data_IF_683944633017
#
_entry.id   IF_683944633017
#
_cell.length_a   1.000
_cell.length_b   1.000
_cell.length_c   1.000
_cell.angle_alpha   90.00
_cell.angle_beta   90.00
_cell.angle_gamma   90.00
#
_symmetry.space_group_name_H-M   'P 1'
#
loop_
_entity.id
_entity.type
_entity.pdbx_description
1 polymer ?
#
# COMPACT_ATOMS: atom_id res chain seq x y z
N UNK A 1 -5.10 15.86 -17.80
CA UNK A 1 -4.05 14.80 -17.11
C UNK A 1 -4.13 15.12 -15.38
N UNK A 2 -4.14 14.09 -14.79
CA UNK A 2 -4.21 14.32 -13.47
C UNK A 2 -2.33 13.48 -12.81
N UNK A 3 -1.67 14.04 -12.70
CA UNK A 3 -0.05 13.35 -12.50
C UNK A 3 -0.33 12.55 -10.94
N UNK A 4 -1.08 12.94 -10.35
CA UNK A 4 -0.92 12.03 -9.07
C UNK A 4 -2.72 11.60 -8.84
N UNK A 5 -2.62 9.79 -8.34
CA UNK A 5 -3.86 9.47 -7.95
C UNK A 5 -4.90 9.99 -7.10
N UNK A 6 -6.04 10.58 -7.76
CA UNK A 6 -7.02 11.09 -6.00
C UNK A 6 -6.69 10.30 -5.39
N UNK A 7 -6.54 11.52 -3.88
CA UNK A 7 -6.79 10.35 -2.64
C UNK A 7 -7.91 10.02 -2.32
N UNK A 8 -7.91 8.70 -2.05
CA UNK A 8 -9.40 8.31 -1.06
C UNK A 8 -10.41 9.29 0.06
N UNK A 9 -11.08 9.61 -0.46
CA UNK A 9 -11.89 10.26 0.09
C UNK A 9 -13.59 9.79 0.81
N UNK A 10 -13.90 9.52 2.20
CA UNK A 10 -15.45 9.14 2.15
C UNK A 10 -15.78 10.01 2.89
N UNK A 11 -17.24 10.24 2.89
CA UNK A 11 -18.14 11.09 3.79
C UNK A 11 -18.92 10.52 4.58
N UNK A 12 -19.41 11.39 5.57
CA UNK A 12 -20.21 10.66 6.90
C UNK A 12 -21.57 10.36 6.19
N UNK A 13 -22.19 10.95 5.13
CA UNK A 13 -23.70 11.00 4.51
C UNK A 13 -23.53 9.44 3.30
N UNK A 14 -22.17 9.41 3.02
CA UNK A 14 -21.92 7.99 2.07
C UNK A 14 -20.68 7.33 2.43
N UNK A 15 -20.66 6.57 3.89
CA UNK A 15 -19.36 6.30 3.78
C UNK A 15 -18.78 5.42 2.66
N UNK A 16 -19.65 4.91 1.96
CA UNK A 16 -19.28 3.82 1.06
C UNK A 16 -19.07 4.13 -0.66
N UNK A 17 -19.89 5.15 -0.55
CA UNK A 17 -19.60 5.51 -2.26
C UNK A 17 -18.41 5.56 -3.02
N UNK A 18 -17.53 5.63 -2.21
CA UNK A 18 -15.92 5.50 -2.57
C UNK A 18 -15.37 3.65 -2.77
N UNK A 19 -16.20 3.08 -2.16
CA UNK A 19 -15.44 1.46 -1.87
C UNK A 19 -14.89 0.73 -3.42
N UNK A 20 -13.91 0.81 -3.44
CA UNK A 20 -13.78 -0.07 -5.01
C UNK A 20 -13.58 -1.27 -4.81
N UNK A 21 -13.03 -2.29 -3.67
CA UNK A 21 -13.00 -2.82 -2.83
C UNK A 21 -13.56 -4.16 -2.12
N UNK A 22 -15.50 -3.15 -2.27
CA UNK A 22 -16.18 -4.20 -1.64
C UNK A 22 -16.06 -4.16 -0.19
N UNK A 23 -15.51 -3.19 0.62
CA UNK A 23 -15.14 -3.47 1.95
C UNK A 23 -16.49 -3.44 2.86
N UNK A 24 -17.31 -2.85 2.50
CA UNK A 24 -18.37 -2.29 3.40
C UNK A 24 -19.12 -3.14 4.52
N UNK A 25 -18.93 -4.44 4.77
CA UNK A 25 -19.05 -5.28 5.01
C UNK A 25 -18.28 -5.84 6.49
N UNK A 26 -16.84 -5.22 5.98
CA UNK A 26 -15.69 -5.67 6.68
C UNK A 26 -15.82 -4.55 7.80
N UNK A 27 -15.52 -2.99 7.61
CA UNK A 27 -15.79 -1.73 7.74
C UNK A 27 -17.08 -2.15 9.01
N UNK A 28 -18.32 -2.33 8.35
CA UNK A 28 -19.00 -2.11 9.39
C UNK A 28 -19.17 -3.06 10.43
N UNK A 29 -18.43 -4.37 10.16
CA UNK A 29 -18.38 -5.14 11.50
C UNK A 29 -17.22 -4.67 12.35
N UNK A 30 -16.16 -4.64 11.89
CA UNK A 30 -15.09 -3.87 12.63
C UNK A 30 -15.44 -2.47 13.24
N UNK A 31 -16.12 -1.43 12.70
CA UNK A 31 -17.17 -0.31 13.81
C UNK A 31 -17.76 -0.75 14.59
N UNK A 32 -18.67 -1.83 14.56
CA UNK A 32 -19.52 -2.30 15.71
C UNK A 32 -18.43 -3.17 16.43
N UNK A 33 -17.49 -3.88 16.51
CA UNK A 33 -16.82 -4.58 17.43
C UNK A 33 -16.07 -3.02 17.92
N UNK A 34 -15.39 -1.69 17.76
CA UNK A 34 -14.91 -0.79 18.55
C UNK A 34 -15.65 -0.54 19.10
N UNK A 35 -17.30 0.07 18.84
CA UNK A 35 -18.19 0.66 19.06
C UNK A 35 -18.68 0.01 20.87
N UNK A 36 -18.81 -1.90 20.11
CA UNK A 36 -19.02 -2.63 21.49
C UNK A 36 -17.89 -2.77 22.38
N UNK A 37 -16.75 -2.60 22.20
CA UNK A 37 -16.04 -2.49 23.52
C UNK A 37 -15.87 -1.80 24.71
N UNK A 38 -15.89 -2.45 25.63
CA UNK A 38 -16.40 -1.99 27.15
C UNK A 38 -14.63 -0.89 27.55
N UNK A 39 -14.51 -0.69 27.89
CA UNK A 39 -13.42 0.40 28.75
C UNK A 39 -12.21 0.59 27.60
N UNK A 40 -10.96 0.31 27.50
CA UNK A 40 -10.20 0.98 26.62
C UNK A 40 -10.06 -0.34 26.18
N UNK A 41 -9.45 0.30 24.98
CA UNK A 41 -8.57 -0.76 24.24
C UNK A 41 -7.88 -0.80 23.26
N UNK A 42 -6.66 -0.51 23.02
CA UNK A 42 -5.76 -0.69 21.68
C UNK A 42 -5.95 -2.09 20.20
N UNK A 43 -5.96 -1.43 19.76
CA UNK A 43 -6.61 -2.29 18.41
C UNK A 43 -5.48 -1.90 17.06
N UNK A 44 -4.75 -3.34 16.79
CA UNK A 44 -3.70 -3.05 15.79
C UNK A 44 -4.48 -4.02 14.66
N UNK A 45 -4.67 -2.56 13.28
CA UNK A 45 -5.15 -3.03 12.11
C UNK A 45 -3.58 -3.43 11.34
N UNK A 46 -3.36 -4.79 10.83
CA UNK A 46 -2.46 -4.79 10.22
C UNK A 46 -2.63 -5.06 8.67
N UNK A 47 -1.61 -5.12 7.55
CA UNK A 47 -1.79 -5.01 6.46
C UNK A 47 -0.47 -4.64 5.82
N UNK A 48 -0.64 -5.23 4.25
CA UNK A 48 0.72 -4.55 3.76
C UNK A 48 0.79 -3.06 2.95
N UNK A 49 1.48 -2.67 2.42
CA UNK A 49 1.34 -1.35 1.27
C UNK A 49 0.59 -1.78 0.68
N UNK A 50 -0.34 -0.96 -0.01
CA UNK A 50 -0.91 -1.04 -0.99
C UNK A 50 -2.29 -1.97 -0.53
N UNK A 51 -2.12 -2.47 0.46
CA UNK A 51 -3.75 -3.20 1.01
C UNK A 51 -5.07 -2.37 0.95
N UNK A 52 -4.94 -1.39 1.33
CA UNK A 52 -6.14 -0.19 1.20
C UNK A 52 -6.09 0.11 2.64
N UNK A 53 -5.40 -0.12 3.40
CA UNK A 53 -5.32 0.64 4.89
C UNK A 53 -5.77 1.91 5.38
N UNK A 54 -5.42 2.74 4.15
CA UNK A 54 -6.05 4.32 5.20
C UNK A 54 -7.31 4.90 4.23
N UNK A 55 -8.03 3.79 3.07
CA UNK A 55 -9.01 4.16 2.58
C UNK A 55 -10.06 2.85 3.86
N UNK A 56 -9.50 2.15 3.84
CA UNK A 56 -10.53 1.20 5.20
C UNK A 56 -10.59 2.10 6.57
N UNK A 57 -9.29 2.76 7.19
CA UNK A 57 -9.63 3.75 7.93
C UNK A 57 -10.45 4.92 7.38
N UNK A 58 -10.07 5.48 6.63
CA UNK A 58 -11.41 6.64 6.63
C UNK A 58 -12.69 6.42 6.01
N UNK A 59 -13.03 5.10 5.57
CA UNK A 59 -14.50 4.63 5.61
C UNK A 59 -14.82 4.31 7.00
N UNK A 60 -14.17 4.04 7.98
CA UNK A 60 -14.65 3.60 9.34
C UNK A 60 -14.57 4.76 10.26
N UNK A 61 -13.79 5.90 10.08
CA UNK A 61 -14.03 7.31 10.24
C UNK A 61 -15.21 7.85 9.88
N UNK A 62 -15.41 7.75 8.50
CA UNK A 62 -16.94 8.27 8.11
C UNK A 62 -18.03 7.43 8.43
N UNK A 63 -17.88 6.40 8.76
CA UNK A 63 -19.49 5.74 9.23
C UNK A 63 -19.59 5.26 10.51
N UNK A 64 -18.69 5.51 11.41
CA UNK A 64 -18.51 6.35 12.92
C UNK A 64 -19.30 7.47 12.95
N UNK A 65 -19.27 8.46 12.35
CA UNK A 65 -19.78 9.80 12.14
C UNK A 65 -21.16 10.14 11.50
N UNK A 66 -21.26 8.55 10.85
CA UNK A 66 -22.71 8.91 10.46
C UNK A 66 -23.76 8.76 10.84
N UNK A 67 -25.36 9.31 10.33
CA UNK A 67 -26.26 9.50 11.69
C UNK A 67 -26.77 8.05 12.18
N UNK A 68 -26.61 7.11 11.19
CA UNK A 68 -27.17 5.72 11.67
C UNK A 68 -25.99 4.92 13.13
N UNK A 69 -25.12 5.65 12.97
CA UNK A 69 -23.85 5.01 14.29
C UNK A 69 -24.67 5.90 15.31
N UNK A 70 -24.59 7.31 15.63
CA UNK A 70 -24.44 8.91 16.13
C UNK A 70 -25.78 8.78 16.76
N UNK A 71 -26.83 8.20 16.06
CA UNK A 71 -28.34 8.14 17.09
C UNK A 71 -28.52 6.91 17.53
N UNK A 72 -27.50 5.77 17.47
CA UNK A 72 -27.25 4.93 18.76
C UNK A 72 -26.38 4.91 19.34
N UNK A 73 -25.32 5.41 19.18
CA UNK A 73 -24.13 5.40 20.27
C UNK A 73 -23.27 6.29 19.83
N UNK A 74 -23.35 7.34 20.08
CA UNK A 74 -22.54 8.23 19.88
C UNK A 74 -20.94 8.54 20.34
N UNK A 75 -20.29 8.50 19.14
CA UNK A 75 -18.84 8.19 19.62
C UNK A 75 -18.20 9.27 18.72
N UNK A 76 -17.06 10.12 19.75
CA UNK A 76 -16.25 10.93 18.66
C UNK A 76 -14.83 10.31 18.14
N UNK A 77 -14.63 10.59 16.86
CA UNK A 77 -14.03 9.90 16.21
C UNK A 77 -13.10 10.90 15.47
N UNK A 78 -10.96 10.52 15.85
CA UNK A 78 -10.22 11.31 15.80
C UNK A 78 -9.41 10.86 14.52
N UNK A 79 -9.46 11.36 13.44
CA UNK A 79 -7.97 10.30 12.44
C UNK A 79 -6.63 11.51 12.70
N UNK A 80 -5.65 10.31 12.89
CA UNK A 80 -4.02 11.02 13.04
C UNK A 80 -3.78 10.35 12.26
N UNK A 81 -2.68 10.83 11.00
CA UNK A 81 -2.13 10.63 10.07
C UNK A 81 -0.92 10.98 10.32
N UNK A 82 -0.06 9.92 11.24
CA UNK A 82 1.27 10.08 11.72
C UNK A 82 2.58 10.34 11.20
N UNK A 83 2.30 10.14 9.66
CA UNK A 83 3.18 10.99 8.62
C UNK A 83 3.31 12.17 8.45
N UNK A 84 1.95 12.66 8.14
CA UNK A 84 1.57 13.73 7.72
C UNK A 84 1.16 15.30 9.09
N UNK A 85 1.06 14.78 10.17
CA UNK A 85 0.79 15.44 11.43
C UNK A 85 1.78 15.45 12.27
N UNK A 86 3.29 14.41 12.01
CA UNK A 86 4.04 14.15 13.32
C UNK A 86 5.23 15.22 12.70
N UNK A 87 4.71 16.75 12.98
CA UNK A 87 5.28 17.45 12.79
C UNK A 87 6.96 18.29 13.86
N UNK A 88 5.87 18.03 15.23
CA UNK A 88 6.50 18.28 16.45
C UNK A 88 8.12 17.42 16.97
N UNK A 89 7.79 16.39 16.19
CA UNK A 89 8.74 15.28 16.61
C UNK A 89 8.73 14.80 18.06
N UNK A 90 7.60 15.26 18.16
CA UNK A 90 6.78 14.64 19.85
C UNK A 90 5.40 13.81 19.45
N UNK A 91 5.38 13.02 19.66
CA UNK A 91 4.02 12.45 19.73
C UNK A 91 2.83 12.95 20.51
N UNK A 92 3.37 13.11 21.70
CA UNK A 92 2.31 13.37 22.34
C UNK A 92 1.71 14.56 22.55
N UNK A 93 2.62 15.73 21.84
CA UNK A 93 2.16 16.81 21.64
C UNK A 93 1.44 16.88 19.93
N UNK A 94 1.63 15.99 18.99
CA UNK A 94 1.24 16.01 17.89
C UNK A 94 -0.62 15.23 18.30
N UNK A 95 -0.52 14.18 18.99
CA UNK A 95 -1.95 13.33 19.16
C UNK A 95 -2.66 14.42 19.78
N UNK A 96 -2.01 15.17 20.90
CA UNK A 96 -3.08 16.15 21.66
C UNK A 96 -3.81 17.34 20.69
N UNK A 97 -2.64 18.03 20.05
CA UNK A 97 -2.76 18.77 19.18
C UNK A 97 -4.20 18.37 18.05
N UNK A 98 -3.87 17.05 17.71
CA UNK A 98 -5.37 16.53 16.86
C UNK A 98 -6.62 15.99 17.74
N UNK A 99 -6.41 15.66 18.48
CA UNK A 99 -7.75 15.53 20.02
C UNK A 99 -7.94 16.99 20.00
N UNK A 100 -7.19 18.43 20.38
CA UNK A 100 -7.73 19.49 20.44
C UNK A 100 -8.56 20.57 19.47
N UNK A 101 -8.32 20.06 18.23
CA UNK A 101 -8.74 20.45 17.03
C UNK A 101 -10.25 19.55 16.87
N UNK A 102 -10.81 18.32 17.59
CA UNK A 102 -11.79 17.73 17.58
C UNK A 102 -12.82 18.77 18.75
N UNK A 103 -11.86 18.37 19.92
CA UNK A 103 -12.74 18.56 20.96
C UNK A 103 -12.69 20.71 21.58
N UNK A 104 -13.87 20.83 21.52
CA UNK A 104 -13.85 22.27 21.90
C UNK A 104 -13.77 22.72 22.95
N UNK A 105 -13.90 22.64 24.20
CA UNK A 105 -13.79 23.13 25.65
C UNK A 105 -13.01 22.58 26.17
N UNK A 106 -12.57 21.05 26.57
CA UNK A 106 -11.16 20.58 27.65
C UNK A 106 -9.86 20.94 26.88
N UNK A 107 -9.57 21.01 25.92
CA UNK A 107 -8.69 21.14 25.00
C UNK A 107 -7.20 21.93 24.96
N UNK A 108 -7.43 23.13 25.70
CA UNK A 108 -6.56 23.77 26.66
C UNK A 108 -5.93 23.22 27.82
N UNK A 109 -6.93 22.71 28.52
CA UNK A 109 -6.13 21.83 29.51
C UNK A 109 -5.27 20.54 29.26
N UNK A 110 -5.77 20.07 28.23
CA UNK A 110 -5.17 19.07 27.66
C UNK A 110 -3.63 19.55 27.46
N UNK A 111 -3.66 20.43 26.65
CA UNK A 111 -2.43 21.27 25.90
C UNK A 111 -1.49 21.29 27.01
N UNK A 112 -1.78 22.37 27.97
CA UNK A 112 -1.33 22.65 28.92
C UNK A 112 -0.84 21.32 29.83
N UNK A 113 -1.46 20.55 30.26
CA UNK A 113 -0.89 19.45 30.98
C UNK A 113 -0.03 18.44 30.03
N UNK A 114 0.07 18.03 28.58
CA UNK A 114 1.03 17.28 28.20
C UNK A 114 1.98 18.46 27.82
N UNK A 115 1.94 19.43 27.58
CA UNK A 115 3.49 20.38 27.90
C UNK A 115 4.28 20.56 29.72
N UNK A 116 3.32 20.36 30.26
CA UNK A 116 3.82 19.83 31.82
C UNK A 116 4.42 18.57 31.45
N UNK A 117 4.01 17.69 31.09
CA UNK A 117 4.64 16.41 31.06
C UNK A 117 5.64 16.28 30.18
N UNK A 118 5.49 16.90 29.39
CA UNK A 118 7.22 16.97 28.44
C UNK A 118 8.20 18.14 28.99
N UNK A 119 7.75 19.44 29.71
CA UNK A 119 8.49 19.73 30.45
C UNK A 119 9.12 19.23 31.71
N UNK A 120 8.20 17.76 32.05
CA UNK A 120 8.86 17.17 33.49
C UNK A 120 9.64 16.10 33.35
N UNK A 121 10.18 16.24 31.57
CA UNK A 121 10.74 14.84 31.70
C UNK A 121 10.32 13.58 31.14
N UNK A 122 8.92 13.62 30.91
CA UNK A 122 7.93 12.25 30.45
C UNK A 122 8.29 11.34 29.24
N UNK A 123 9.12 12.54 28.40
CA UNK A 123 9.62 12.03 26.55
C UNK A 123 10.76 11.01 27.50
N UNK A 124 11.92 10.88 28.50
CA UNK A 124 12.57 10.81 29.03
C UNK A 124 12.56 9.42 29.73
N UNK A 125 11.54 9.59 30.21
CA UNK A 125 10.91 8.51 31.43
C UNK A 125 9.80 7.28 30.16
N UNK A 126 9.36 7.68 29.61
CA UNK A 126 8.88 6.99 28.59
C UNK A 126 9.89 6.05 27.99
N UNK A 127 11.27 6.66 27.35
CA UNK A 127 12.07 5.89 26.68
C UNK A 127 12.57 4.87 27.55
N UNK A 128 13.23 5.74 29.19
CA UNK A 128 13.38 4.40 29.94
C UNK A 128 12.91 3.42 29.85
N UNK A 129 10.69 3.13 30.16
CA UNK A 129 10.16 2.67 30.35
C UNK A 129 10.13 0.97 29.30
N UNK A 130 10.07 1.72 27.94
CA UNK A 130 10.44 1.08 27.24
C UNK A 130 12.06 0.70 26.80
N UNK A 131 12.76 0.63 27.49
CA UNK A 131 13.78 -0.32 27.62
C UNK A 131 15.04 0.36 27.01
N UNK A 132 15.16 1.84 26.59
CA UNK A 132 16.63 2.77 26.45
C UNK A 132 17.25 2.58 28.01
N UNK A 133 18.22 1.97 27.98
CA UNK A 133 19.23 2.04 29.21
C UNK A 133 18.96 3.47 30.02
N UNK A 134 18.77 3.78 31.20
CA UNK A 134 19.25 4.48 31.95
C UNK A 134 20.82 4.36 32.43
N UNK A 135 21.75 4.71 32.65
CA UNK A 135 22.85 4.77 33.44
C UNK A 135 22.82 4.85 34.76
N UNK A 136 22.20 4.17 35.50
CA UNK A 136 21.87 3.78 36.89
C UNK A 136 23.37 4.25 37.61
N UNK A 137 24.18 4.21 37.09
CA UNK A 137 25.62 4.16 37.48
C UNK A 137 26.17 5.51 38.25
N UNK A 138 25.66 6.77 37.64
CA UNK A 138 26.12 7.80 38.17
C UNK A 138 25.34 9.19 39.34
N UNK A 139 24.07 8.27 40.07
CA UNK A 139 23.37 8.38 41.44
C UNK A 139 23.93 8.83 42.29
N UNK A 140 23.99 10.35 42.75
CA UNK A 140 24.45 10.80 44.26
C UNK A 140 23.12 10.52 45.03
N UNK A 141 23.08 11.21 45.82
CA UNK A 141 21.77 10.71 46.99
C UNK A 141 20.90 12.31 46.69
N UNK A 142 21.96 13.38 46.37
CA UNK A 142 20.94 14.44 45.59
C UNK A 142 20.13 14.49 44.87
N UNK A 143 20.83 13.70 43.76
CA UNK A 143 20.08 13.53 42.42
C UNK A 143 19.21 12.40 42.60
N UNK A 144 19.24 11.38 43.57
CA UNK A 144 17.99 10.86 44.00
C UNK A 144 16.60 11.54 44.11
N UNK A 145 16.81 12.51 45.56
CA UNK A 145 15.73 13.59 45.85
C UNK A 145 15.34 14.09 44.12
N UNK A 146 15.93 14.79 43.36
CA UNK A 146 15.32 15.41 42.00
C UNK A 146 14.80 14.13 40.96
N UNK A 147 15.45 13.12 41.32
CA UNK A 147 14.42 12.47 40.31
C UNK A 147 13.52 11.41 40.61
N UNK A 148 13.35 11.83 42.13
CA UNK A 148 12.18 11.37 42.87
C UNK A 148 10.85 12.44 42.53
N UNK A 149 11.27 13.55 42.76
CA UNK A 149 10.40 14.68 42.30
C UNK A 149 9.92 15.02 41.47
N UNK A 150 10.83 14.75 40.16
CA UNK A 150 10.60 14.53 38.81
C UNK A 150 9.88 13.22 38.78
N UNK A 151 9.66 11.97 39.28
CA UNK A 151 8.97 11.22 39.04
C UNK A 151 7.68 11.49 39.58
N UNK A 152 7.37 11.81 40.35
CA UNK A 152 5.99 12.21 41.33
C UNK A 152 5.32 13.27 40.18
N UNK A 153 5.96 14.64 39.79
CA UNK A 153 5.38 15.60 38.92
C UNK A 153 5.29 14.82 37.60
N UNK A 154 6.09 13.51 37.31
CA UNK A 154 5.24 12.84 35.88
C UNK A 154 4.19 12.01 36.40
N UNK A 155 4.10 11.26 37.18
CA UNK A 155 3.22 10.27 37.80
C UNK A 155 1.78 11.43 37.81
N UNK A 156 1.79 12.63 38.64
CA UNK A 156 0.85 13.37 38.77
C UNK A 156 0.46 14.00 37.73
N UNK A 157 1.56 14.19 36.20
CA UNK A 157 0.90 14.70 35.14
C UNK A 157 0.24 13.57 34.40
N UNK A 158 0.43 12.20 34.04
CA UNK A 158 -0.12 11.55 33.52
C UNK A 158 -1.42 11.28 34.50
N UNK A 159 -1.36 10.97 35.30
CA UNK A 159 -2.93 10.96 36.22
C UNK A 159 -3.86 12.09 35.99
N UNK A 160 -3.40 13.46 35.45
CA UNK A 160 -3.91 14.42 35.61
C UNK A 160 -4.61 14.46 33.80
N UNK A 161 -3.78 14.10 33.10
CA UNK A 161 -3.94 13.57 31.68
C UNK A 161 -4.96 13.11 31.25
N UNK A 162 -5.08 11.33 32.33
CA UNK A 162 -5.52 10.50 32.14
C UNK A 162 -7.16 10.87 32.52
N UNK A 163 -7.39 12.01 33.40
CA UNK A 163 -7.90 12.20 34.16
C UNK A 163 -9.09 13.16 33.39
N UNK A 164 -8.11 13.66 32.40
CA UNK A 164 -9.30 15.16 31.44
C UNK A 164 -9.13 14.41 29.92
N UNK A 165 -8.41 13.13 29.68
CA UNK A 165 -9.24 12.59 28.67
C UNK A 165 -10.42 11.44 29.14
N UNK A 166 -10.45 11.12 29.96
CA UNK A 166 -11.14 10.11 30.41
C UNK A 166 -12.72 11.06 31.01
N UNK A 167 -12.80 12.60 30.74
CA UNK A 167 -13.75 13.37 30.88
C UNK A 167 -14.28 13.85 29.38
N UNK A 168 -13.15 13.98 28.80
CA UNK A 168 -13.66 14.00 27.55
C UNK A 168 -14.37 12.91 26.46
N UNK A 169 -14.11 11.90 27.39
CA UNK A 169 -14.75 10.61 26.56
C UNK A 169 -16.18 9.65 27.33
N UNK A 170 -16.22 10.42 28.43
CA UNK A 170 -16.91 10.26 29.31
C UNK A 170 -18.53 10.26 28.52
N UNK A 171 -18.50 11.43 27.67
CA UNK A 171 -20.46 11.14 27.29
C UNK A 171 -20.62 11.02 26.32
N UNK A 172 -19.53 10.43 25.39
CA UNK A 172 -19.43 9.43 23.55
C UNK A 172 -18.18 8.73 24.03
N UNK A 173 -17.63 8.55 24.40
CA UNK A 173 -16.49 7.20 23.67
C UNK A 173 -15.47 8.27 22.97
N UNK A 174 -14.52 7.89 22.45
CA UNK A 174 -13.34 7.94 22.01
C UNK A 174 -12.84 7.20 21.37
N UNK A 175 -12.75 7.11 19.44
CA UNK A 175 -12.12 6.63 18.91
C UNK A 175 -11.15 7.34 18.55
N UNK A 176 -9.40 6.73 18.21
CA UNK A 176 -8.68 7.47 17.77
C UNK A 176 -7.87 6.44 16.96
N UNK A 177 -7.95 6.97 15.59
CA UNK A 177 -7.26 6.33 14.48
C UNK A 177 -5.71 6.85 14.21
N UNK A 178 -5.23 5.91 14.10
CA UNK A 178 -3.76 6.36 14.19
C UNK A 178 -3.20 5.62 12.74
N UNK A 179 -2.69 6.50 11.29
CA UNK A 179 -2.29 5.86 10.30
C UNK A 179 -1.39 6.22 9.83
N UNK A 180 -0.49 5.29 8.94
CA UNK A 180 0.97 5.29 8.75
C UNK A 180 2.01 5.78 9.49
N UNK A 181 2.16 4.80 10.71
CA UNK A 181 3.05 4.89 11.63
C UNK A 181 4.04 4.41 11.15
N UNK A 182 4.27 3.36 10.05
CA UNK A 182 4.91 2.62 9.80
C UNK A 182 5.95 3.63 8.82
N UNK A 183 5.66 4.45 8.56
CA UNK A 183 6.49 5.53 7.45
C UNK A 183 7.17 6.77 8.21
N UNK A 184 6.84 6.68 10.12
CA UNK A 184 8.05 7.65 10.19
C UNK A 184 9.07 7.23 10.84
N UNK A 185 9.81 8.48 11.61
CA UNK A 185 11.36 8.09 11.52
C UNK A 185 11.16 6.71 13.20
N UNK A 186 11.38 5.61 12.83
CA UNK A 186 11.67 4.76 13.87
C UNK A 186 11.61 4.99 15.21
N UNK A 187 12.36 5.96 15.72
CA UNK A 187 12.30 6.59 16.90
C UNK A 187 10.86 7.34 17.47
N UNK A 188 10.41 7.70 16.54
CA UNK A 188 9.00 8.67 16.48
C UNK A 188 8.05 7.46 16.74
N UNK A 189 7.60 6.69 15.67
CA UNK A 189 6.88 5.54 15.93
C UNK A 189 7.19 4.82 17.32
N UNK A 190 8.36 4.72 17.73
CA UNK A 190 8.24 3.92 18.89
C UNK A 190 7.81 5.05 20.61
N UNK A 191 7.93 6.01 20.51
CA UNK A 191 7.81 6.77 21.27
C UNK A 191 6.02 6.73 21.15
N UNK A 192 5.54 6.68 19.73
CA UNK A 192 3.87 6.99 19.73
C UNK A 192 3.35 5.72 20.22
N UNK A 193 3.91 4.58 19.94
CA UNK A 193 3.60 3.58 20.50
C UNK A 193 3.70 3.47 22.09
N UNK A 194 4.76 3.86 22.64
CA UNK A 194 4.67 3.88 24.13
C UNK A 194 4.12 5.22 24.94
N UNK A 195 3.63 6.09 23.56
CA UNK A 195 2.82 6.79 24.33
C UNK A 195 1.44 6.80 24.37
N UNK A 196 0.86 6.21 23.62
CA UNK A 196 -0.53 5.34 23.39
C UNK A 196 -0.36 4.55 24.55
N UNK A 197 0.48 3.36 24.62
CA UNK A 197 0.22 2.49 25.54
C UNK A 197 0.57 2.92 27.39
N UNK A 198 1.26 3.73 27.42
CA UNK A 198 0.86 4.55 28.96
C UNK A 198 -0.18 5.47 29.17
N UNK A 199 0.19 6.54 28.31
CA UNK A 199 -0.93 7.65 28.68
C UNK A 199 -2.61 7.23 28.12
N UNK A 200 -3.00 6.63 27.25
CA UNK A 200 -4.01 6.56 26.59
C UNK A 200 -4.93 5.70 27.26
N UNK A 201 -4.49 4.49 28.29
CA UNK A 201 -4.84 3.54 29.03
C UNK A 201 -6.29 4.27 29.87
N UNK A 202 -7.26 4.81 29.13
CA UNK A 202 -8.29 5.30 29.63
C UNK A 202 -9.70 4.85 29.35
N UNK A 203 -10.38 4.45 30.46
CA UNK A 203 -11.73 3.86 30.03
C UNK A 203 -12.50 4.88 28.86
N UNK A 204 -13.18 4.09 28.00
CA UNK A 204 -14.00 5.14 26.95
C UNK A 204 -13.15 5.14 25.84
N UNK A 205 -11.98 5.19 25.79
CA UNK A 205 -11.07 5.38 24.87
C UNK A 205 -10.28 4.24 24.33
N UNK A 206 -10.55 4.41 22.99
CA UNK A 206 -9.75 3.18 21.75
C UNK A 206 -9.17 3.50 20.77
N UNK A 207 -8.09 3.21 20.86
CA UNK A 207 -6.95 3.16 19.86
C UNK A 207 -7.06 2.79 18.59
N UNK A 208 -7.02 2.99 17.75
CA UNK A 208 -6.92 1.91 16.32
C UNK A 208 -5.55 2.41 15.69
N UNK A 209 -4.50 1.28 15.47
CA UNK A 209 -3.36 1.45 14.51
C UNK A 209 -3.29 0.80 13.63
N UNK A 210 -3.20 1.92 12.34
CA UNK A 210 -3.20 0.81 11.37
C UNK A 210 -1.62 1.30 11.12
N UNK A 211 -0.97 -0.34 10.26
CA UNK A 211 0.17 -0.30 10.59
C UNK A 211 0.47 -1.39 9.06
N UNK A 212 1.85 -1.58 8.92
CA UNK A 212 2.36 -2.62 8.51
C UNK A 212 3.02 -3.21 9.52
N UNK A 213 3.31 -4.26 9.95
CA UNK A 213 3.46 -4.88 11.25
C UNK A 213 4.99 -4.99 11.01
N UNK A 214 4.91 -5.65 9.79
CA UNK A 214 6.84 -6.08 9.02
C UNK A 214 7.59 -4.89 8.82
N UNK A 215 7.31 -3.95 8.26
CA UNK A 215 7.76 -2.50 8.39
C UNK A 215 8.28 -2.38 9.55
N UNK A 216 7.27 -2.12 10.85
CA UNK A 216 7.15 -2.23 11.62
C UNK A 216 8.13 -2.01 12.43
N UNK A 217 8.11 -3.70 12.23
CA UNK A 217 9.25 -4.38 12.87
C UNK A 217 10.72 -4.50 12.32
N UNK A 218 11.13 -3.73 11.19
CA UNK A 218 11.94 -3.15 10.83
C UNK A 218 12.65 -1.97 11.08
N UNK A 219 12.05 -1.09 11.66
CA UNK A 219 12.04 -0.05 12.21
C UNK A 219 12.18 -0.33 13.83
N UNK A 220 11.71 -0.97 14.73
CA UNK A 220 12.25 -1.59 15.98
C UNK A 220 13.73 -2.24 15.89
N UNK A 221 14.17 -3.16 14.65
CA UNK A 221 15.18 -3.39 15.03
C UNK A 221 16.10 -2.65 14.92
N UNK A 222 15.85 -1.29 13.76
CA UNK A 222 17.01 -0.56 13.28
C UNK A 222 17.19 0.31 14.41
N UNK A 223 16.80 0.35 15.80
CA UNK A 223 17.00 0.90 17.26
C UNK A 223 17.32 0.05 18.27
N UNK A 224 16.88 -1.42 18.46
CA UNK A 224 17.50 -2.37 19.40
C UNK A 224 18.31 -3.44 18.41
N UNK A 225 18.65 -3.21 17.55
CA UNK A 225 19.47 -4.22 16.95
C UNK A 225 18.57 -5.11 16.23
N UNK A 226 19.50 -6.37 15.23
CA UNK A 226 18.90 -6.63 13.81
C UNK A 226 18.24 -8.21 14.79
N UNK A 227 18.90 -8.55 15.72
CA UNK A 227 18.31 -9.62 16.78
C UNK A 227 17.36 -9.54 17.97
N UNK A 228 17.10 -8.17 17.76
CA UNK A 228 16.16 -7.96 18.68
C UNK A 228 14.72 -9.07 18.39
N UNK A 229 13.71 -9.36 19.06
CA UNK A 229 12.31 -9.48 19.14
C UNK A 229 11.19 -8.90 18.52
N UNK A 230 11.52 -7.96 17.00
CA UNK A 230 10.50 -7.51 17.19
C UNK A 230 8.96 -7.43 17.27
N UNK A 231 8.63 -8.81 16.64
CA UNK A 231 7.21 -8.89 17.06
C UNK A 231 6.77 -9.14 17.97
N UNK A 232 7.37 -9.87 18.89
CA UNK A 232 7.10 -9.53 20.61
C UNK A 232 7.50 -8.66 20.97
N UNK A 233 8.06 -7.98 20.74
CA UNK A 233 7.68 -6.66 21.10
C UNK A 233 6.79 -5.69 20.57
N UNK A 234 6.12 -5.56 19.51
CA UNK A 234 5.13 -4.74 18.85
C UNK A 234 3.75 -5.49 19.90
N UNK A 235 3.57 -6.90 19.86
CA UNK A 235 2.82 -7.60 20.71
C UNK A 235 2.34 -6.85 21.76
N UNK A 236 2.83 -6.01 22.50
CA UNK A 236 2.84 -5.40 23.69
C UNK A 236 1.95 -4.06 23.36
N UNK A 237 1.48 -3.40 22.55
CA UNK A 237 1.04 -2.48 22.46
C UNK A 237 -0.59 -2.03 21.64
N UNK A 238 -0.90 -3.70 21.53
CA UNK A 238 -2.07 -3.73 21.20
C UNK A 238 -2.40 -4.91 21.68
N UNK A 239 -3.88 -4.69 22.56
CA UNK A 239 -4.71 -5.74 23.40
C UNK A 239 -5.53 -6.65 22.02
N UNK A 240 -5.59 -6.28 21.02
CA UNK A 240 -6.59 -6.75 19.95
C UNK A 240 -5.49 -6.45 18.26
N UNK A 241 -5.68 -8.20 17.58
CA UNK A 241 -4.67 -7.70 16.35
C UNK A 241 -5.80 -8.24 15.21
N UNK A 242 -6.28 -7.13 14.18
CA UNK A 242 -6.82 -7.33 13.28
C UNK A 242 -6.16 -7.54 11.73
N UNK A 243 -6.25 -8.06 11.27
CA UNK A 243 -5.80 -8.19 9.76
C UNK A 243 -6.40 -7.91 9.10
N UNK A 244 -6.17 -6.98 7.99
CA UNK A 244 -6.86 -6.55 6.51
C UNK A 244 -6.64 -7.51 5.83
N UNK A 245 -7.34 -8.33 5.12
CA UNK A 245 -6.95 -9.46 4.25
C UNK A 245 -6.80 -8.53 3.03
N UNK A 246 -5.74 -9.32 2.13
CA UNK A 246 -6.27 -8.73 0.75
C UNK A 246 -7.10 -9.24 -0.08
N UNK A 247 -7.47 -8.14 -0.77
CA UNK A 247 -8.71 -8.28 -1.57
C UNK A 247 -8.63 -9.68 -2.52
N UNK A 248 -9.65 -10.30 -2.38
CA UNK A 248 -10.02 -11.51 -3.17
C UNK A 248 -10.58 -11.23 -5.03
N UNK A 249 -10.28 -12.40 -5.60
CA UNK A 249 -10.72 -11.91 -7.45
C UNK A 249 -11.67 -11.01 -7.60
N UNK A 250 -13.11 -11.44 -7.24
CA UNK A 250 -14.29 -10.36 -7.10
C UNK A 250 -14.00 -9.01 -6.95
N UNK A 251 -13.19 -8.69 -5.67
CA UNK A 251 -13.21 -7.51 -5.23
C UNK A 251 -11.88 -6.31 -5.86
N UNK A 252 -10.89 -7.13 -6.63
CA UNK A 252 -9.90 -7.17 -7.83
C UNK A 252 -10.48 -6.38 -8.70
N UNK A 253 -11.66 -7.49 -9.16
CA UNK A 253 -12.15 -6.90 -10.66
C UNK A 253 -12.89 -5.82 -10.63
N UNK A 254 -13.67 -5.44 -9.36
CA UNK A 254 -13.95 -4.25 -9.13
C UNK A 254 -13.37 -2.89 -9.20
N UNK A 255 -12.47 -3.37 -8.23
CA UNK A 255 -11.23 -2.26 -8.55
C UNK A 255 -10.60 -1.77 -9.56
N UNK A 256 -10.71 -2.97 -10.38
CA UNK A 256 -10.06 -2.39 -11.39
C UNK A 256 -11.11 -1.79 -12.37
N UNK A 257 -12.62 -1.93 -12.68
CA UNK A 257 -13.11 -1.47 -13.05
C UNK A 257 -13.47 -0.23 -12.98
N UNK A 258 -13.20 0.30 -11.30
CA UNK A 258 -13.37 1.63 -11.34
C UNK A 258 -12.24 2.66 -11.83
N UNK A 259 -11.06 2.04 -11.72
CA UNK A 259 -9.71 2.27 -12.18
C UNK A 259 -9.81 2.81 -13.55
N UNK A 260 -10.27 1.78 -14.77
CA UNK A 260 -10.43 2.12 -16.04
C UNK A 260 -11.74 3.41 -16.14
N UNK A 261 -12.46 3.45 -15.55
CA UNK A 261 -13.18 4.59 -15.25
C UNK A 261 -12.71 6.15 -14.86
N UNK A 262 -11.92 6.03 -14.09
CA UNK A 262 -11.08 6.82 -13.80
C UNK A 262 -9.68 7.31 -15.22
N UNK A 263 -9.73 6.41 -15.69
CA UNK A 263 -8.39 6.89 -16.89
C UNK A 263 -9.14 7.00 -18.15
N UNK A 264 -10.32 6.85 -17.95
CA UNK A 264 -10.82 7.35 -19.33
C UNK A 264 -11.58 5.68 -20.09
N UNK A 265 -12.51 5.14 -20.68
CA UNK A 265 -12.96 3.78 -21.33
C UNK A 265 -12.12 3.76 -22.59
N UNK A 266 -11.93 5.31 -23.21
CA UNK A 266 -11.81 5.04 -24.85
C UNK A 266 -10.39 4.95 -24.67
N UNK A 267 -9.48 5.00 -23.67
CA UNK A 267 -7.74 4.60 -23.61
C UNK A 267 -7.53 3.19 -23.55
N UNK A 268 -8.50 2.53 -22.79
CA UNK A 268 -8.06 1.57 -22.46
C UNK A 268 -9.19 -0.08 -23.73
N UNK A 269 -8.96 0.31 -24.34
CA UNK A 269 -9.33 -0.88 -25.44
C UNK A 269 -9.10 -1.82 -25.60
N UNK A 270 -8.32 -2.47 -24.43
CA UNK A 270 -8.22 -3.40 -24.14
C UNK A 270 -7.96 -4.14 -22.96
N UNK A 271 -9.07 -4.91 -22.57
CA UNK A 271 -9.46 -5.35 -21.36
C UNK A 271 -8.66 -6.13 -20.84
N UNK A 272 -8.44 -7.35 -21.76
CA UNK A 272 -7.55 -8.13 -21.10
C UNK A 272 -6.48 -8.24 -20.20
N UNK A 273 -5.50 -7.07 -20.85
CA UNK A 273 -3.87 -7.27 -19.87
C UNK A 273 -4.61 -6.45 -18.26
N UNK A 274 -5.40 -6.00 -18.44
CA UNK A 274 -5.85 -5.54 -17.10
C UNK A 274 -7.03 -5.94 -16.34
N UNK A 275 -7.54 -6.77 -17.08
CA UNK A 275 -8.32 -8.06 -16.72
C UNK A 275 -7.45 -9.17 -16.22
N UNK A 276 -6.21 -9.53 -16.86
CA UNK A 276 -5.13 -10.74 -16.47
C UNK A 276 -4.56 -9.91 -14.84
N UNK A 277 -4.13 -8.87 -15.10
CA UNK A 277 -3.74 -8.51 -13.96
C UNK A 277 -4.81 -8.25 -12.64
N UNK A 278 -6.12 -8.25 -12.98
CA UNK A 278 -6.58 -7.92 -11.87
C UNK A 278 -7.17 -9.70 -11.16
N UNK A 279 -7.25 -10.58 -11.84
CA UNK A 279 -7.15 -12.07 -12.33
C UNK A 279 -6.37 -12.48 -11.52
N UNK A 280 -5.26 -12.40 -11.77
CA UNK A 280 -3.69 -12.94 -11.48
C UNK A 280 -3.51 -12.94 -9.91
N UNK A 281 -3.48 -13.70 -8.86
CA UNK A 281 -3.39 -12.95 -7.39
C UNK A 281 -1.78 -13.04 -7.48
N UNK A 282 -1.84 -11.76 -6.57
CA UNK A 282 -0.33 -11.22 -5.59
C UNK A 282 0.41 -12.03 -6.11
N UNK A 283 1.00 -11.42 -7.50
CA UNK A 283 2.16 -12.08 -7.77
C UNK A 283 3.09 -11.43 -6.36
N UNK A 284 4.03 -12.30 -5.79
CA UNK A 284 4.92 -11.67 -5.35
C UNK A 284 5.92 -10.36 -5.30
N UNK A 285 4.86 -9.59 -4.68
CA UNK A 285 5.38 -7.94 -4.71
C UNK A 285 4.72 -7.08 -5.67
N UNK A 286 3.88 -7.70 -5.82
CA UNK A 286 2.38 -6.68 -6.64
C UNK A 286 1.00 -6.31 -6.64
N UNK A 287 0.95 -5.17 -5.48
CA UNK A 287 -0.12 -4.87 -4.75
C UNK A 287 -1.08 -3.99 -5.81
N UNK A 288 -2.22 -3.54 -4.98
CA UNK A 288 -3.16 -2.56 -5.14
C UNK A 288 -2.40 -1.00 -6.05
N UNK A 289 -1.29 -0.71 -5.31
CA UNK A 289 -1.08 0.52 -5.26
C UNK A 289 -0.11 0.30 -6.44
N UNK A 290 0.84 -0.79 -6.93
CA UNK A 290 1.76 -0.96 -8.10
C UNK A 290 0.77 -1.13 -9.79
N UNK A 291 -0.88 -1.66 -9.20
CA UNK A 291 -1.52 -1.67 -10.48
C UNK A 291 -1.63 0.08 -11.17
N UNK A 292 -2.36 0.35 -9.72
CA UNK A 292 -2.68 1.94 -9.64
C UNK A 292 -1.40 2.73 -10.44
N UNK A 293 -0.47 2.69 -9.54
CA UNK A 293 0.73 3.05 -10.37
C UNK A 293 1.28 3.23 -12.05
N UNK A 294 1.21 1.86 -12.41
CA UNK A 294 1.36 0.89 -13.91
C UNK A 294 -0.47 2.14 -14.56
N UNK A 295 -1.20 2.19 -14.03
CA UNK A 295 -2.13 2.26 -14.75
C UNK A 295 -2.37 3.97 -14.94
N UNK A 296 -1.88 4.50 -14.10
CA UNK A 296 -1.40 6.07 -13.99
C UNK A 296 -0.16 6.15 -15.10
N UNK A 297 0.85 5.04 -15.08
CA UNK A 297 1.82 5.60 -16.44
C UNK A 297 1.88 5.24 -17.04
N UNK A 298 0.77 4.28 -17.48
CA UNK A 298 0.19 3.58 -19.06
C UNK A 298 -0.27 5.17 -19.18
N UNK A 299 -1.09 5.89 -18.56
CA UNK A 299 -2.33 6.96 -19.33
C UNK A 299 -1.21 8.43 -19.81
N UNK A 300 0.17 8.22 -18.77
CA UNK A 300 1.14 9.00 -19.48
C UNK A 300 1.84 9.32 -19.97
N UNK A 301 2.10 7.64 -20.11
CA UNK A 301 3.11 7.43 -21.49
C UNK A 301 2.22 7.82 -22.85
N UNK A 302 1.11 6.99 -22.41
CA UNK A 302 -0.02 7.35 -24.20
C UNK A 302 -0.35 8.41 -24.57
N UNK A 303 -0.37 9.59 -23.54
CA UNK A 303 -0.91 11.18 -23.69
C UNK A 303 0.53 11.62 -24.30
N UNK A 304 1.43 11.41 -23.83
CA UNK A 304 2.96 11.50 -24.40
C UNK A 304 3.39 11.43 -26.27
N UNK A 305 3.10 9.48 -26.25
CA UNK A 305 2.82 9.69 -27.56
C UNK A 305 2.16 9.48 -28.30
N UNK A 306 0.79 10.06 -28.61
CA UNK A 306 -0.57 10.58 -29.19
C UNK A 306 -0.40 11.68 -29.60
N UNK A 307 0.45 12.86 -29.35
CA UNK A 307 1.37 13.98 -29.69
C UNK A 307 2.01 13.46 -30.63
N UNK A 308 2.43 12.86 -31.18
CA UNK A 308 3.52 12.72 -32.37
C UNK A 308 2.99 11.99 -33.54
N UNK A 309 1.42 11.78 -33.76
CA UNK A 309 0.04 11.72 -35.24
C UNK A 309 0.48 10.76 -35.55
N UNK A 310 0.70 9.02 -34.72
CA UNK A 310 0.32 7.83 -34.87
C UNK A 310 -0.87 7.55 -34.47
N UNK A 311 -2.00 7.80 -36.22
CA UNK A 311 -2.89 7.30 -36.19
C UNK A 311 -3.65 5.71 -35.44
N UNK A 312 -2.99 4.82 -35.20
CA UNK A 312 -3.16 3.70 -35.18
C UNK A 312 -3.36 3.36 -33.51
N UNK A 313 -4.46 3.49 -33.03
CA UNK A 313 -4.14 3.10 -31.35
C UNK A 313 -4.17 2.03 -30.88
N UNK A 314 -4.86 1.46 -31.37
CA UNK A 314 -5.31 0.49 -30.88
C UNK A 314 -3.88 -1.05 -30.39
N UNK A 315 -2.80 -1.19 -31.22
CA UNK A 315 -2.13 -2.03 -31.11
C UNK A 315 -1.11 -1.13 -29.80
N UNK A 316 -0.62 0.04 -30.73
CA UNK A 316 0.50 0.72 -29.56
C UNK A 316 0.19 0.92 -28.49
N UNK A 317 -1.10 1.34 -27.77
CA UNK A 317 -2.13 0.84 -26.27
C UNK A 317 -1.71 -0.08 -25.76
N UNK A 318 -1.70 -1.16 -26.46
CA UNK A 318 -1.37 -2.59 -25.87
C UNK A 318 0.46 -3.11 -25.75
N UNK A 319 1.00 -2.31 -26.51
CA UNK A 319 1.95 -2.81 -26.26
C UNK A 319 2.99 -1.70 -25.33
N UNK A 320 2.23 -0.74 -24.78
CA UNK A 320 2.91 0.27 -23.91
C UNK A 320 2.20 -0.48 -22.66
N UNK A 321 0.58 -1.05 -22.31
CA UNK A 321 0.50 -1.76 -21.44
C UNK A 321 1.29 -2.74 -21.05
N UNK A 322 1.61 -3.86 -22.30
CA UNK A 322 2.03 -4.88 -21.16
C UNK A 322 3.84 -4.34 -21.11
N UNK A 323 4.12 -3.24 -21.76
CA UNK A 323 5.94 -3.16 -21.07
C UNK A 323 5.74 -2.39 -20.08
N UNK A 324 4.63 -1.77 -19.65
CA UNK A 324 4.70 -0.83 -18.22
C UNK A 324 4.39 -2.07 -16.88
N UNK A 325 3.36 -3.14 -17.49
CA UNK A 325 3.31 -4.51 -16.42
C UNK A 325 4.59 -5.10 -16.60
N UNK A 326 5.08 -5.40 -17.69
CA UNK A 326 6.60 -6.13 -17.22
C UNK A 326 7.63 -5.75 -16.50
N UNK A 327 7.60 -4.16 -16.92
CA UNK A 327 8.14 -3.45 -15.60
C UNK A 327 8.12 -3.54 -14.30
N UNK A 328 6.41 -3.39 -14.15
CA UNK A 328 6.36 -3.33 -12.59
C UNK A 328 6.54 -4.87 -11.87
N UNK A 329 6.43 -5.89 -12.89
CA UNK A 329 6.73 -7.34 -12.58
C UNK A 329 8.53 -7.62 -11.59
N UNK A 330 8.57 -7.10 -13.72
CA UNK A 330 10.71 -7.57 -13.33
C UNK A 330 11.07 -6.70 -13.91
N UNK A 331 11.36 -5.94 -13.70
CA UNK A 331 12.09 -4.84 -13.87
C UNK A 331 13.79 -4.73 -14.47
N UNK A 332 14.44 -5.76 -14.48
CA UNK A 332 15.52 -6.56 -15.14
C UNK A 332 15.32 -7.46 -16.25
N UNK A 333 14.24 -8.04 -16.31
CA UNK A 333 13.90 -8.74 -17.63
C UNK A 333 13.06 -7.55 -18.91
N UNK A 334 12.80 -6.54 -18.24
CA UNK A 334 11.86 -5.28 -18.86
C UNK A 334 13.30 -5.16 -19.59
N UNK A 335 14.22 -4.21 -18.59
CA UNK A 335 15.51 -3.48 -19.34
C UNK A 335 16.02 -4.13 -20.16
N UNK A 336 16.49 -5.11 -19.71
CA UNK A 336 17.32 -6.70 -20.56
C UNK A 336 16.64 -6.69 -22.10
N UNK A 337 15.33 -6.97 -22.17
CA UNK A 337 14.30 -6.84 -23.37
C UNK A 337 14.24 -5.31 -24.02
N UNK A 338 14.25 -4.20 -23.75
CA UNK A 338 14.38 -3.22 -24.12
C UNK A 338 15.59 -2.62 -24.45
N UNK A 339 16.66 -3.55 -23.81
CA UNK A 339 18.03 -3.16 -24.46
C UNK A 339 18.28 -4.45 -25.37
N UNK A 340 17.14 -4.85 -26.11
CA UNK A 340 17.06 -5.85 -27.09
C UNK A 340 18.62 -7.35 -26.85
N UNK A 341 18.99 -7.54 -25.11
CA UNK A 341 19.21 -8.61 -24.96
C UNK A 341 18.66 -10.37 -24.39
N UNK A 342 17.31 -9.89 -24.08
CA UNK A 342 16.49 -10.46 -23.86
C UNK A 342 15.34 -11.57 -25.17
N UNK A 343 15.25 -12.63 -25.44
CA UNK A 343 15.12 -13.60 -25.86
C UNK A 343 13.61 -13.49 -25.72
N UNK A 344 12.30 -13.60 -26.89
CA UNK A 344 11.83 -13.36 -26.89
C UNK A 344 10.65 -14.43 -25.94
N UNK A 345 11.40 -15.49 -26.18
CA UNK A 345 10.95 -17.03 -25.08
C UNK A 345 11.24 -16.61 -23.60
N UNK A 346 12.20 -16.04 -23.16
CA UNK A 346 12.61 -15.98 -22.17
C UNK A 346 11.96 -15.02 -21.46
N UNK A 347 11.58 -13.53 -22.39
CA UNK A 347 10.22 -13.04 -21.84
C UNK A 347 8.78 -13.26 -21.70
N UNK A 348 8.39 -14.30 -22.57
CA UNK A 348 6.99 -15.08 -22.32
C UNK A 348 7.79 -15.95 -21.19
N UNK A 349 8.36 -16.53 -20.90
CA UNK A 349 8.50 -17.70 -19.53
C UNK A 349 8.58 -16.97 -18.35
N UNK A 350 9.41 -15.40 -18.41
CA UNK A 350 9.19 -14.54 -16.84
C UNK A 350 7.70 -13.98 -16.93
N UNK A 351 6.81 -13.49 -17.70
CA UNK A 351 5.89 -12.66 -17.64
C UNK A 351 4.99 -14.27 -17.10
N UNK A 352 4.93 -15.23 -17.74
CA UNK A 352 4.29 -16.48 -17.39
C UNK A 352 4.62 -17.00 -15.99
N UNK A 353 5.42 -16.74 -15.51
CA UNK A 353 6.21 -16.91 -14.33
C UNK A 353 5.42 -16.14 -13.21
N UNK A 354 5.51 -14.98 -13.66
CA UNK A 354 4.82 -13.77 -12.62
C UNK A 354 3.34 -13.72 -12.60
N UNK A 355 2.71 -14.23 -13.49
CA UNK A 355 1.20 -14.33 -13.52
C UNK A 355 0.40 -15.70 -13.10
N UNK A 356 1.13 -16.60 -13.36
CA UNK A 356 0.87 -18.10 -12.76
C UNK A 356 0.82 -18.17 -11.68
N UNK A 357 0.20 -18.20 -10.39
CA UNK A 357 0.04 -18.51 -9.12
C UNK A 357 0.37 -19.72 -8.55
N UNK A 358 1.33 -20.29 -7.94
CA UNK A 358 1.65 -21.52 -7.80
C UNK A 358 1.17 -22.41 -7.03
N UNK A 359 -0.33 -21.99 -6.95
CA UNK A 359 -1.15 -23.40 -6.70
C UNK A 359 -2.31 -23.43 -8.43
N UNK A 360 -1.96 -23.06 -9.46
CA UNK A 360 -2.97 -23.43 -10.51
C UNK A 360 -1.96 -24.29 -10.97
N UNK A 361 -3.14 -25.58 -10.71
CA UNK A 361 -2.87 -27.06 -11.75
C UNK A 361 -3.19 -27.25 -12.72
N UNK A 362 -4.31 -26.28 -12.91
CA UNK A 362 -5.17 -26.33 -14.38
C UNK A 362 -5.39 -25.46 -15.19
N UNK A 363 -5.03 -25.43 -17.12
CA UNK A 363 -5.52 -24.36 -17.45
C UNK A 363 -7.18 -23.31 -17.51
N UNK A 364 -7.04 -22.11 -17.32
CA UNK A 364 -8.31 -21.81 -17.25
C UNK A 364 -8.05 -21.04 -18.54
N UNK A 365 -9.57 -20.33 -18.14
CA UNK A 365 -10.30 -19.30 -19.62
C UNK A 365 -9.02 -18.22 -19.49
N UNK A 366 -8.30 -17.73 -18.25
CA UNK A 366 -7.45 -17.21 -17.79
C UNK A 366 -6.20 -17.17 -19.09
N UNK A 367 -6.25 -18.28 -20.00
CA UNK A 367 -4.83 -18.78 -20.72
C UNK A 367 -5.42 -17.90 -21.83
N UNK A 368 -6.27 -17.18 -22.52
CA UNK A 368 -6.25 -17.23 -23.42
C UNK A 368 -5.80 -15.83 -24.11
N UNK A 369 -6.01 -14.88 -22.76
CA UNK A 369 -5.70 -13.61 -22.46
C UNK A 369 -3.89 -13.45 -22.32
N UNK A 370 -3.65 -14.83 -21.52
CA UNK A 370 -2.37 -15.26 -21.42
C UNK A 370 -1.15 -15.02 -22.96
N UNK A 371 -2.23 -15.46 -23.56
CA UNK A 371 -1.35 -16.40 -25.07
C UNK A 371 -1.32 -14.51 -25.65
N UNK A 372 -2.38 -13.76 -25.56
CA UNK A 372 -2.40 -12.74 -26.39
C UNK A 372 -0.75 -11.41 -25.70
N UNK A 373 -0.76 -11.84 -24.36
CA UNK A 373 -0.01 -11.02 -23.89
C UNK A 373 1.27 -11.70 -24.05
N UNK A 374 1.83 -13.01 -24.16
CA UNK A 374 3.10 -13.85 -24.42
C UNK A 374 3.05 -13.36 -26.13
N UNK A 375 2.32 -13.22 -26.72
CA UNK A 375 2.51 -13.13 -28.18
C UNK A 375 3.52 -11.58 -28.75
N UNK A 376 2.60 -10.42 -27.97
CA UNK A 376 2.66 -9.36 -27.96
C UNK A 376 4.29 -8.94 -27.44
N UNK A 377 4.78 -9.68 -26.06
CA UNK A 377 5.88 -9.77 -25.77
C UNK A 377 7.43 -10.51 -26.84
N UNK A 378 6.95 -11.27 -26.84
CA UNK A 378 7.98 -12.04 -28.09
C UNK A 378 7.69 -11.13 -29.09
N UNK A 379 6.63 -10.95 -29.74
CA UNK A 379 7.10 -10.07 -30.84
C UNK A 379 7.41 -8.59 -30.35
N UNK A 380 7.87 -7.89 -29.36
CA UNK A 380 8.11 -6.29 -29.01
C UNK A 380 9.74 -6.93 -28.74
N UNK A 381 9.87 -8.04 -28.27
CA UNK A 381 11.58 -8.71 -28.00
C UNK A 381 12.05 -9.03 -29.60
N UNK A 382 11.31 -9.58 -30.64
CA UNK A 382 11.95 -9.48 -31.74
C UNK A 382 12.31 -8.25 -32.51
N UNK A 383 11.61 -7.39 -32.36
CA UNK A 383 11.85 -6.01 -33.00
C UNK A 383 12.90 -5.51 -32.30
N UNK A 384 13.00 -5.35 -30.77
CA UNK A 384 14.31 -4.94 -30.37
C UNK A 384 15.40 -5.72 -30.29
N UNK A 385 15.64 -7.07 -30.94
CA UNK A 385 16.55 -7.53 -31.07
C UNK A 385 16.93 -7.62 -32.75
N UNK A 386 16.18 -7.20 -33.68
CA UNK A 386 16.34 -6.74 -35.05
C UNK A 386 17.57 -5.22 -35.08
N UNK A 387 17.51 -4.59 -34.01
CA UNK A 387 18.05 -3.26 -33.99
C UNK A 387 19.00 -3.36 -33.34
N UNK A 388 19.31 -4.03 -32.74
CA UNK A 388 20.70 -4.51 -31.72
C UNK A 388 21.77 -5.98 -32.43
N UNK A 389 21.18 -6.66 -32.76
CA UNK A 389 21.61 -7.95 -33.75
C UNK A 389 22.09 -7.81 -34.81
N UNK A 390 22.65 -7.88 -35.78
CA UNK A 390 22.87 -7.76 -37.01
C UNK A 390 22.83 -8.90 -37.94
N UNK A 391 22.67 -10.29 -37.18
CA UNK A 391 22.39 -11.39 -37.83
C UNK A 391 21.38 -11.92 -36.91
N UNK A 392 20.23 -11.52 -36.49
CA UNK A 392 18.75 -11.73 -35.79
C UNK A 392 18.05 -12.51 -37.10
N UNK A 393 17.74 -13.71 -36.76
CA UNK A 393 16.65 -14.64 -37.83
C UNK A 393 15.13 -14.53 -37.41
N UNK A 394 14.22 -13.81 -37.69
CA UNK A 394 12.95 -14.35 -36.97
C UNK A 394 12.66 -15.28 -37.10
N UNK A 395 11.52 -16.14 -36.40
CA UNK A 395 11.08 -17.55 -35.88
C UNK A 395 10.17 -17.08 -36.90
N UNK A 396 10.21 -18.21 -38.11
CA UNK A 396 8.53 -17.95 -39.21
C UNK A 396 8.00 -19.84 -39.22
N UNK A 397 8.83 -20.59 -38.23
CA UNK A 397 8.02 -21.60 -38.82
C UNK A 397 7.29 -21.75 -37.29
N UNK A 398 6.24 -22.51 -37.51
CA UNK A 398 5.15 -22.81 -36.21
C UNK A 398 6.01 -24.20 -34.77
N UNK A 399 6.34 -25.14 -35.88
CA UNK A 399 7.27 -26.14 -34.99
C UNK A 399 8.26 -25.52 -34.24
N UNK A 400 9.13 -24.59 -34.86
CA UNK A 400 10.40 -24.54 -34.37
C UNK A 400 10.19 -23.42 -33.39
N UNK A 401 8.85 -22.48 -33.37
CA UNK A 401 8.30 -21.95 -31.98
C UNK A 401 7.56 -22.38 -31.28
N UNK A 402 7.14 -23.69 -31.28
CA UNK A 402 6.10 -24.83 -30.44
C UNK A 402 7.08 -25.14 -29.42
N UNK A 403 8.69 -25.91 -30.22
CA UNK A 403 9.60 -26.43 -29.28
C UNK A 403 10.57 -25.68 -28.24
N UNK A 404 10.57 -24.42 -29.20
CA UNK A 404 11.24 -23.46 -28.37
C UNK A 404 10.12 -22.86 -27.36
N UNK A 405 9.21 -22.50 -27.56
CA UNK A 405 8.14 -21.96 -26.38
C UNK A 405 7.97 -23.34 -25.34
N UNK A 406 7.78 -24.46 -25.49
CA UNK A 406 8.07 -25.27 -24.50
C UNK A 406 9.29 -25.47 -23.84
N UNK A 407 10.09 -25.32 -24.03
CA UNK A 407 11.34 -25.17 -23.90
C UNK A 407 11.68 -24.42 -23.01
N UNK A 408 11.18 -23.18 -23.12
CA UNK A 408 11.29 -22.17 -21.73
C UNK A 408 10.35 -21.81 -21.38
N UNK A 409 8.53 -22.31 -21.23
CA UNK A 409 7.94 -22.12 -20.47
C UNK A 409 7.48 -23.53 -19.59
N UNK A 410 7.66 -24.20 -20.31
CA UNK A 410 7.66 -25.81 -19.85
C UNK A 410 6.42 -26.20 -19.44
N UNK A 411 5.82 -25.69 -20.85
CA UNK A 411 4.06 -26.31 -20.89
C UNK A 411 4.17 -27.25 -22.01
N UNK A 412 3.45 -28.17 -21.98
CA UNK A 412 3.16 -29.34 -23.02
C UNK A 412 2.05 -29.10 -23.82
N UNK A 413 1.53 -29.04 -25.14
CA UNK A 413 0.95 -29.24 -26.04
C UNK A 413 -0.35 -28.71 -25.91
N UNK A 414 -0.77 -27.91 -27.40
CA UNK A 414 -2.32 -27.40 -27.55
C UNK A 414 -2.08 -25.48 -27.66
N UNK A 415 -1.28 -25.15 -26.76
CA UNK A 415 -0.86 -23.73 -26.72
C UNK A 415 0.14 -23.07 -27.58
N UNK A 416 1.06 -23.70 -27.88
CA UNK A 416 2.15 -23.17 -28.78
C UNK A 416 1.22 -22.98 -29.81
N UNK A 417 0.97 -23.71 -30.82
CA UNK A 417 0.12 -23.29 -32.15
C UNK A 417 -0.64 -22.05 -32.04
N UNK A 418 -1.59 -21.33 -30.71
CA UNK A 418 -1.83 -20.13 -30.66
C UNK A 418 -1.25 -19.58 -30.18
N UNK A 419 0.35 -19.64 -29.58
CA UNK A 419 0.52 -18.45 -29.11
C UNK A 419 1.55 -18.00 -30.57
N UNK A 420 1.77 -18.70 -31.25
CA UNK A 420 1.88 -18.38 -32.32
C UNK A 420 1.71 -17.94 -33.48
N UNK A 421 0.21 -18.14 -33.92
CA UNK A 421 -0.85 -17.61 -34.51
C UNK A 421 -1.20 -15.81 -34.40
N UNK A 422 -0.93 -16.06 -32.58
CA UNK A 422 -1.13 -14.65 -32.17
C UNK A 422 0.28 -13.46 -32.47
N UNK A 423 1.11 -14.48 -32.47
CA UNK A 423 2.04 -14.02 -32.90
C UNK A 423 2.55 -13.51 -34.30
N UNK A 424 1.60 -14.09 -34.98
CA UNK A 424 1.27 -13.75 -36.57
C UNK A 424 1.17 -12.03 -36.89
N UNK A 425 -0.68 -12.27 -36.46
CA UNK A 425 -1.17 -11.70 -36.42
C UNK A 425 -0.76 -10.30 -35.38
N UNK A 426 -0.46 -10.08 -34.56
CA UNK A 426 0.29 -9.00 -33.69
C UNK A 426 1.49 -8.73 -34.54
N UNK A 427 2.58 -9.49 -35.35
CA UNK A 427 4.01 -8.83 -36.06
C UNK A 427 3.12 -8.09 -37.30
N UNK A 428 2.24 -8.83 -37.79
CA UNK A 428 1.30 -8.28 -38.97
C UNK A 428 0.51 -6.71 -38.88
N UNK A 429 0.35 -6.49 -37.51
CA UNK A 429 -0.17 -5.46 -37.06
C UNK A 429 0.80 -4.56 -36.91
N UNK A 430 1.60 -5.04 -36.13
CA UNK A 430 2.59 -4.02 -35.63
C UNK A 430 3.42 -3.79 -37.02
N UNK A 431 3.32 -4.12 -37.97
CA UNK A 431 4.35 -4.18 -39.29
C UNK A 431 4.93 -2.48 -39.30
N UNK A 432 3.80 -1.24 -39.08
CA UNK A 432 4.75 0.38 -38.17
C UNK A 432 5.74 0.50 -37.64
N UNK A 433 5.90 -0.50 -37.05
CA UNK A 433 6.61 -0.71 -35.34
C UNK A 433 8.24 -0.87 -36.08
N UNK A 434 8.77 0.45 -35.94
CA UNK A 434 10.55 -0.17 -36.70
C UNK A 434 11.51 0.14 -34.96
N UNK A 435 12.25 -0.93 -34.87
CA UNK A 435 13.72 -0.92 -33.82
C UNK A 435 13.90 0.41 -32.97
N UNK A 436 13.65 1.19 -34.16
CA UNK A 436 13.73 2.78 -33.26
C UNK A 436 12.96 3.41 -32.62
N UNK A 437 11.34 3.24 -33.29
CA UNK A 437 9.84 3.50 -32.27
C UNK A 437 10.28 2.96 -30.96
N UNK A 438 10.61 1.44 -31.12
CA UNK A 438 10.61 0.43 -30.46
C UNK A 438 11.46 1.19 -29.16
N UNK A 439 12.80 1.84 -29.50
CA UNK A 439 13.17 2.25 -28.46
C UNK A 439 13.02 3.41 -27.78
N UNK A 440 12.39 4.53 -28.79
CA UNK A 440 11.30 5.93 -28.36
C UNK A 440 10.35 5.26 -27.40
N UNK A 441 9.47 3.91 -27.65
CA UNK A 441 8.91 3.65 -26.39
C UNK A 441 9.07 3.50 -24.92
N UNK A 442 10.45 2.83 -25.33
CA UNK A 442 11.29 1.81 -24.13
C UNK A 442 11.22 3.39 -23.65
N UNK A 443 12.02 4.71 -23.62
CA UNK A 443 13.02 5.69 -23.74
C UNK A 443 11.19 6.54 -23.13
N UNK A 444 10.46 6.49 -23.34
CA UNK A 444 9.45 7.35 -23.18
C UNK A 444 8.63 6.73 -21.36
N UNK A 445 8.85 5.33 -21.62
CA UNK A 445 8.15 4.74 -20.42
C UNK A 445 9.24 4.73 -19.42
N UNK A 446 10.69 4.13 -19.35
CA UNK A 446 11.29 5.25 -18.36
C UNK A 446 11.33 6.43 -17.97
N UNK A 447 11.33 7.28 -19.04
CA UNK A 447 11.32 8.74 -18.65
C UNK A 447 10.50 9.26 -17.57
N UNK A 448 8.80 8.84 -17.82
CA UNK A 448 7.86 9.01 -16.99
C UNK A 448 7.54 8.04 -16.05
N UNK A 449 8.57 7.06 -15.63
CA UNK A 449 8.50 6.20 -14.70
C UNK A 449 8.36 6.72 -12.78
N UNK A 450 6.99 6.24 -12.14
CA UNK A 450 6.69 6.79 -11.39
C UNK A 450 8.65 6.37 -10.08
N UNK A 451 8.90 6.88 -9.13
CA UNK A 451 9.73 6.85 -7.70
C UNK A 451 9.88 5.75 -7.07
#
# INVERSE_FOLDING_TARGET
>A
MKLHPREFTAEPNNPFANDQLGRRAQVTSFCQMLIGAEGHAVVSLDGPWGSGKTAFVKMCAAHLRSSEVQETRPVRVIEFNAWHQGHTGNPLVDLVSAISAEISDPSKRLIQTAIKLIAGGASQMIRAASGGALDLGALTDDKNQELTAAWEQTEQGRNEFQSQLGAAAKSDGLILLIDELDRCKPTYALELLSTVRHLFDVPGVIVVLAINRAELAHSVQSVYGPNFSADHYLRRFADLHAQLLPPDQPERYEFFKHLQRDIGESSLGERGIWETLALVGEPDGCGLRDIQQAAHHYSTVLAASTTSGANSHGNLSYTIAILIVLRALDRNSYQAMAAGQLDGFQAMATVRKALTPASASQPSVADRELWDLEAAIFGFSSITQRGVKESYSPVTEEHDFAHSYVSATGIDAGNPAHVFRRYQDWNQAMSWLSPERAMTITAAIDMFSPA
#
